data_IF_237960374518
#
_entry.id   IF_237960374518
#
_cell.length_a   1.000
_cell.length_b   1.000
_cell.length_c   1.000
_cell.angle_alpha   90.00
_cell.angle_beta   90.00
_cell.angle_gamma   90.00
#
_symmetry.space_group_name_H-M   'P 1'
#
loop_
_entity.id
_entity.type
_entity.pdbx_description
1 polymer ?
#
# COMPACT_ATOMS: atom_id res chain seq x y z
N UNK A 1 20.91 -4.92 -1.65
CA UNK A 1 20.29 -5.45 -0.62
C UNK A 1 21.29 -6.22 0.71
N UNK A 2 20.76 -5.74 1.97
CA UNK A 2 21.94 -6.89 3.05
C UNK A 2 21.52 -8.40 2.55
N UNK A 3 23.05 -8.97 2.41
CA UNK A 3 22.42 -10.86 2.38
C UNK A 3 22.11 -11.10 1.30
N UNK A 4 21.55 -10.27 0.16
CA UNK A 4 21.25 -10.96 -1.28
C UNK A 4 20.04 -11.36 -1.18
N UNK A 5 19.22 -11.39 -0.67
CA UNK A 5 17.88 -11.85 -0.18
C UNK A 5 16.52 -11.33 -0.73
N UNK A 6 15.72 -11.62 -1.48
CA UNK A 6 14.65 -10.41 -1.70
C UNK A 6 13.96 -10.27 -0.66
N UNK A 7 13.31 -9.50 -0.31
CA UNK A 7 12.53 -8.79 0.72
C UNK A 7 11.17 -9.74 1.15
N UNK A 8 10.17 -10.04 -0.13
CA UNK A 8 9.43 -11.23 -0.04
C UNK A 8 9.77 -12.26 0.97
N UNK A 9 11.22 -12.57 0.47
CA UNK A 9 11.84 -13.92 1.51
C UNK A 9 12.22 -13.67 3.08
N UNK A 10 12.39 -11.77 3.19
CA UNK A 10 12.12 -11.84 4.31
C UNK A 10 10.61 -12.34 5.05
N UNK A 11 9.83 -11.80 4.44
CA UNK A 11 8.38 -11.68 4.89
C UNK A 11 7.87 -13.09 4.93
N UNK A 12 8.62 -14.14 4.21
CA UNK A 12 7.95 -15.47 4.26
C UNK A 12 9.04 -16.04 5.84
N UNK A 13 10.04 -15.62 6.05
CA UNK A 13 10.97 -15.85 7.19
C UNK A 13 9.36 -15.45 8.42
N UNK A 14 9.52 -14.08 8.22
CA UNK A 14 8.75 -13.71 9.18
C UNK A 14 7.28 -14.30 9.75
N UNK A 15 6.37 -14.47 8.41
CA UNK A 15 4.90 -15.38 8.86
C UNK A 15 5.28 -16.51 8.83
N UNK A 16 6.18 -17.34 8.56
CA UNK A 16 6.72 -18.97 9.40
C UNK A 16 7.09 -18.36 10.73
N UNK A 17 7.40 -17.80 11.08
CA UNK A 17 8.04 -17.85 12.51
C UNK A 17 6.94 -17.25 13.69
N UNK A 18 6.12 -15.86 13.18
CA UNK A 18 5.01 -15.54 13.77
C UNK A 18 3.50 -16.18 13.46
N UNK A 19 3.88 -17.72 12.75
CA UNK A 19 2.30 -18.42 12.30
C UNK A 19 1.22 -17.51 11.35
N UNK A 20 1.84 -16.77 10.74
CA UNK A 20 0.86 -16.53 9.99
C UNK A 20 0.59 -17.50 8.28
N UNK A 21 -0.80 -17.87 8.66
CA UNK A 21 -1.28 -18.89 7.76
C UNK A 21 -1.53 -17.99 6.33
N UNK A 22 -1.56 -18.73 5.07
CA UNK A 22 -1.78 -18.27 3.91
C UNK A 22 -3.41 -17.50 3.95
N UNK A 23 -4.02 -18.47 4.76
CA UNK A 23 -5.84 -18.00 4.35
C UNK A 23 -5.70 -16.43 5.53
N UNK A 24 -5.24 -16.47 6.33
CA UNK A 24 -5.00 -15.25 7.00
C UNK A 24 -4.41 -13.61 6.38
N UNK A 25 -3.88 -14.29 5.58
CA UNK A 25 -3.01 -13.13 4.50
C UNK A 25 -4.05 -12.89 3.26
N UNK A 26 -4.54 -13.71 2.83
CA UNK A 26 -5.41 -13.92 1.55
C UNK A 26 -7.00 -13.19 2.03
N UNK A 27 -7.20 -13.50 3.00
CA UNK A 27 -8.53 -12.77 3.65
C UNK A 27 -8.01 -11.07 3.81
N UNK A 28 -7.08 -10.94 4.52
CA UNK A 28 -6.53 -9.97 4.82
C UNK A 28 -6.42 -8.69 3.30
N UNK A 29 -5.68 -9.49 2.30
CA UNK A 29 -5.83 -8.92 0.79
C UNK A 29 -7.20 -8.37 0.64
N UNK A 30 -8.15 -9.72 0.73
CA UNK A 30 -9.59 -9.61 -0.04
C UNK A 30 -10.21 -8.42 0.53
N UNK A 31 -10.04 -8.19 2.05
CA UNK A 31 -10.83 -6.89 2.70
C UNK A 31 -10.01 -5.34 2.59
N UNK A 32 -8.68 -5.61 1.94
CA UNK A 32 -8.08 -4.37 1.74
C UNK A 32 -8.63 -4.03 0.29
N UNK A 33 -8.36 -4.95 -0.67
CA UNK A 33 -9.29 -4.65 -1.97
C UNK A 33 -10.64 -4.05 -2.11
N UNK A 34 -11.15 -4.88 -1.05
CA UNK A 34 -12.67 -4.63 -0.77
C UNK A 34 -13.11 -2.92 -0.44
N UNK A 35 -12.28 -2.55 0.32
CA UNK A 35 -11.95 -1.26 1.50
C UNK A 35 -11.92 -0.55 0.13
N UNK A 36 -10.59 -0.75 -0.85
CA UNK A 36 -10.57 0.17 -1.68
C UNK A 36 -11.09 0.30 -3.19
N UNK A 37 -11.70 -0.72 -3.50
CA UNK A 37 -12.64 -0.68 -4.16
C UNK A 37 -14.19 0.31 -3.94
N UNK A 38 -14.68 0.08 -2.55
CA UNK A 38 -15.84 0.50 -1.55
C UNK A 38 -15.28 2.35 -1.84
N UNK A 39 -14.08 2.56 -1.51
CA UNK A 39 -13.96 4.03 -1.31
C UNK A 39 -13.75 4.85 -2.95
N UNK A 40 -13.05 3.80 -3.68
CA UNK A 40 -13.16 4.70 -4.84
C UNK A 40 -14.53 4.73 -5.69
N UNK A 41 -15.24 3.49 -5.76
CA UNK A 41 -16.44 4.09 -5.89
C UNK A 41 -17.22 4.78 -5.60
N UNK A 42 -17.54 5.29 -4.17
CA UNK A 42 -18.39 6.07 -3.44
C UNK A 42 -17.42 7.28 -3.56
N UNK A 43 -16.47 7.75 -4.37
CA UNK A 43 -15.64 9.09 -4.43
C UNK A 43 -15.10 9.84 -3.23
N UNK A 44 -14.76 9.10 -2.23
CA UNK A 44 -14.19 9.09 -1.12
C UNK A 44 -12.60 9.33 -1.51
N UNK A 45 -12.24 8.86 -1.85
CA UNK A 45 -10.67 9.36 -3.15
C UNK A 45 -10.86 10.46 -3.77
N UNK A 46 -11.70 11.42 -4.36
CA UNK A 46 -11.63 12.41 -5.27
C UNK A 46 -11.63 13.48 -5.57
N UNK A 47 -11.41 13.84 -3.74
CA UNK A 47 -11.16 15.10 -3.53
C UNK A 47 -9.11 15.32 -3.50
N UNK A 48 -8.64 14.22 -3.06
CA UNK A 48 -7.02 14.27 -3.03
C UNK A 48 -6.72 13.62 -4.49
N UNK A 49 -7.12 12.54 -5.13
CA UNK A 49 -6.89 12.38 -6.86
C UNK A 49 -6.69 13.70 -7.64
N UNK A 50 -5.66 13.89 -8.28
CA UNK A 50 -5.65 14.36 -9.56
C UNK A 50 -4.93 13.86 -10.46
N UNK A 51 -6.17 14.51 -11.81
CA UNK A 51 -5.89 13.73 -13.55
C UNK A 51 -4.58 13.96 -13.41
N UNK A 52 -3.77 12.80 -14.62
CA UNK A 52 -2.78 12.89 -14.75
C UNK A 52 -3.40 12.72 -16.55
N UNK A 53 -2.70 13.38 -16.95
CA UNK A 53 -2.87 13.58 -19.06
C UNK A 53 -1.43 12.82 -19.37
N UNK A 54 -1.85 11.72 -20.30
CA UNK A 54 -0.92 11.40 -20.88
C UNK A 54 -1.18 11.41 -22.72
N UNK A 55 -0.32 12.41 -23.08
CA UNK A 55 -0.35 11.95 -24.66
C UNK A 55 0.23 10.95 -25.06
N UNK A 56 -0.14 10.52 -25.98
CA UNK A 56 -0.13 9.04 -27.12
C UNK A 56 1.20 10.00 -28.26
N UNK A 57 1.91 8.82 -28.67
CA UNK A 57 2.63 9.97 -29.50
C UNK A 57 2.01 9.93 -31.34
N UNK A 58 0.49 9.74 -31.30
CA UNK A 58 -0.51 10.61 -32.20
C UNK A 58 -1.44 11.62 -31.44
N UNK A 59 -0.87 12.30 -30.66
CA UNK A 59 -1.46 13.45 -30.17
C UNK A 59 -2.74 13.21 -29.29
N UNK A 60 -3.21 11.59 -28.79
CA UNK A 60 -4.63 11.19 -28.30
C UNK A 60 -4.16 11.68 -26.87
N UNK A 61 -4.85 12.01 -25.59
CA UNK A 61 -5.08 12.44 -24.52
C UNK A 61 -6.05 11.48 -24.39
N UNK A 62 -5.07 10.57 -23.23
CA UNK A 62 -5.82 9.35 -22.13
C UNK A 62 -5.64 10.27 -20.40
N UNK A 63 -6.41 10.50 -19.92
CA UNK A 63 -6.92 10.61 -18.70
C UNK A 63 -7.27 9.77 -17.74
N UNK A 64 -6.20 9.81 -16.56
CA UNK A 64 -5.85 8.68 -15.86
C UNK A 64 -6.02 9.18 -14.39
N UNK A 65 -7.25 8.72 -13.90
CA UNK A 65 -7.74 9.24 -12.55
C UNK A 65 -8.71 8.34 -11.46
N UNK A 66 -8.02 7.20 -11.54
CA UNK A 66 -8.60 5.74 -11.32
C UNK A 66 -7.75 4.93 -10.53
N UNK A 67 -7.73 4.07 -9.77
CA UNK A 67 -6.50 3.22 -9.22
C UNK A 67 -6.91 2.21 -10.31
N UNK A 68 -6.05 1.52 -11.00
CA UNK A 68 -6.20 0.25 -11.38
C UNK A 68 -6.13 -1.16 -11.01
N UNK A 69 -5.12 -1.19 -9.81
CA UNK A 69 -5.06 -2.02 -8.85
C UNK A 69 -6.79 -2.63 -8.46
N UNK A 70 -7.80 -2.21 -7.88
CA UNK A 70 -9.04 -2.01 -7.65
C UNK A 70 -9.96 -2.38 -8.46
N UNK A 71 -9.51 -2.63 -9.79
CA UNK A 71 -10.43 -3.22 -11.29
C UNK A 71 -9.69 -5.18 -11.06
N UNK A 72 -8.48 -5.03 -11.19
CA UNK A 72 -7.56 -6.10 -11.32
C UNK A 72 -7.73 -7.12 -10.39
N UNK A 73 -8.65 -6.71 -9.17
CA UNK A 73 -9.44 -8.06 -7.97
C UNK A 73 -10.16 -8.84 -8.37
N UNK A 74 -9.72 -10.02 -8.07
CA UNK A 74 -10.58 -11.49 -8.50
C UNK A 74 -10.64 -12.61 -7.08
N UNK A 75 -11.06 -11.96 -6.53
CA UNK A 75 -10.87 -13.09 -4.75
C UNK A 75 -10.69 -14.72 -4.82
N UNK A 76 -11.78 -14.96 -5.97
CA UNK A 76 -12.30 -16.84 -5.94
C UNK A 76 -10.69 -17.03 -7.19
N UNK A 77 -9.42 -16.36 -7.75
CA UNK A 77 -8.38 -17.01 -8.02
C UNK A 77 -7.29 -16.48 -6.10
N UNK A 78 -7.38 -16.40 -5.75
CA UNK A 78 -6.32 -16.02 -4.27
C UNK A 78 -6.14 -17.45 -3.84
N UNK A 79 -7.01 -18.66 -3.58
CA UNK A 79 -6.48 -19.83 -3.04
C UNK A 79 -5.97 -20.63 -4.24
N UNK A 80 -6.46 -20.55 -5.07
CA UNK A 80 -4.84 -21.06 -6.55
C UNK A 80 -3.92 -20.50 -7.13
N UNK A 81 -3.80 -19.14 -6.46
CA UNK A 81 -2.62 -18.33 -6.87
C UNK A 81 -0.91 -19.21 -6.03
N UNK A 82 0.22 -19.59 -6.96
CA UNK A 82 1.42 -20.20 -6.13
C UNK A 82 1.80 -19.45 -5.79
N UNK A 83 2.81 -19.81 -4.61
CA UNK A 83 4.06 -19.09 -3.76
C UNK A 83 5.03 -18.15 -4.64
N UNK A 84 5.10 -17.16 -4.33
CA UNK A 84 5.99 -16.20 -5.42
C UNK A 84 7.62 -16.62 -4.95
N UNK A 85 7.56 -16.37 -3.35
CA UNK A 85 9.21 -16.29 -3.23
C UNK A 85 9.53 -17.86 -2.23
N UNK A 86 9.15 -18.44 -2.16
CA UNK A 86 9.50 -19.66 -1.22
C UNK A 86 8.62 -20.81 -2.20
N UNK A 87 8.98 -22.17 -2.63
CA UNK A 87 8.05 -23.54 -2.53
C UNK A 87 7.02 -23.34 -2.04
N UNK A 88 7.01 -23.82 -0.66
CA UNK A 88 5.86 -23.85 0.17
C UNK A 88 5.98 -22.43 0.85
N UNK A 89 5.87 -21.90 0.42
CA UNK A 89 5.64 -20.10 0.72
C UNK A 89 3.80 -20.09 1.19
N UNK A 90 3.63 -18.72 1.72
CA UNK A 90 2.45 -17.87 1.87
C UNK A 90 2.10 -16.74 0.73
N UNK A 91 3.32 -16.39 0.36
CA UNK A 91 2.97 -14.81 -0.26
C UNK A 91 3.16 -14.98 -1.54
N UNK A 92 2.01 -14.44 -2.66
CA UNK A 92 1.49 -14.12 -3.68
C UNK A 92 1.48 -13.44 -4.43
N UNK A 93 1.20 -13.22 -5.65
CA UNK A 93 1.29 -12.08 -6.66
C UNK A 93 -0.41 -11.20 -5.89
N UNK A 94 -1.11 -12.02 -5.49
CA UNK A 94 -2.16 -11.20 -5.19
C UNK A 94 -2.34 -10.17 -3.20
N UNK A 95 -1.45 -11.07 -2.63
CA UNK A 95 -1.68 -10.75 -1.54
C UNK A 95 0.18 -9.84 -1.08
N UNK A 96 0.98 -9.98 -2.00
CA UNK A 96 2.15 -8.98 -1.90
C UNK A 96 1.55 -7.62 -2.34
N UNK A 97 2.92 -6.71 -1.62
CA UNK A 97 2.37 -5.44 -2.37
C UNK A 97 2.96 -5.67 -4.08
N UNK A 98 2.40 -4.27 -4.23
CA UNK A 98 2.77 -4.06 -5.62
C UNK A 98 3.90 -3.18 -5.68
N UNK A 99 4.32 -3.03 -7.30
CA UNK A 99 5.48 -1.86 -7.46
C UNK A 99 4.41 -1.29 -8.47
N UNK A 100 4.22 0.43 -8.00
CA UNK A 100 3.47 1.32 -8.36
C UNK A 100 4.19 2.43 -8.52
N UNK A 101 4.20 3.61 -9.74
CA UNK A 101 4.47 4.84 -9.43
C UNK A 101 3.39 5.67 -8.66
N UNK A 102 3.68 6.79 -7.65
CA UNK A 102 3.21 7.64 -7.36
C UNK A 102 3.67 8.66 -6.47
N UNK A 103 2.68 9.57 -6.77
CA UNK A 103 3.70 11.19 -5.93
C UNK A 103 2.34 11.59 -4.71
N UNK A 104 2.68 12.58 -4.23
CA UNK A 104 1.91 13.13 -3.40
C UNK A 104 2.23 14.00 -2.62
N UNK A 105 1.63 15.10 -2.57
CA UNK A 105 2.15 17.13 -1.90
C UNK A 105 1.07 17.38 -0.69
N UNK A 106 1.79 17.37 0.46
CA UNK A 106 1.21 18.10 1.83
C UNK A 106 1.70 19.14 2.30
N UNK A 107 0.66 20.04 2.38
CA UNK A 107 1.02 21.15 3.23
C UNK A 107 1.13 21.04 4.76
N UNK A 108 2.93 21.47 5.45
CA UNK A 108 2.49 21.51 6.72
C UNK A 108 2.71 22.57 7.23
N UNK A 109 2.09 22.90 8.40
CA UNK A 109 2.77 24.04 8.88
C UNK A 109 1.92 24.13 10.74
N UNK A 110 2.65 24.97 11.32
CA UNK A 110 1.92 25.32 12.67
C UNK A 110 0.29 25.35 12.79
N UNK A 111 0.06 25.28 14.26
CA UNK A 111 -1.61 25.65 14.23
C UNK A 111 -1.73 26.99 14.11
N UNK A 112 -0.66 28.00 14.34
CA UNK A 112 -0.89 28.97 15.04
C UNK A 112 -0.89 29.97 13.15
N UNK A 113 0.19 29.15 12.43
CA UNK A 113 0.12 29.98 11.52
C UNK A 113 -1.07 29.70 10.25
N UNK A 114 -1.84 28.42 10.47
CA UNK A 114 -2.74 28.07 10.18
C UNK A 114 -3.93 28.79 10.33
N UNK A 115 -4.86 29.26 11.35
CA UNK A 115 -5.20 30.40 12.28
C UNK A 115 -5.10 31.83 11.72
N UNK A 116 -3.91 32.10 11.18
CA UNK A 116 -3.50 33.28 10.84
C UNK A 116 -3.85 33.27 9.49
N UNK A 117 -4.00 32.01 8.83
CA UNK A 117 -3.85 32.43 7.47
C UNK A 117 -5.67 31.99 6.93
N UNK A 118 -6.59 31.41 7.96
CA UNK A 118 -7.86 31.47 7.87
C UNK A 118 -7.72 29.64 7.31
N UNK A 119 -7.05 28.98 7.64
CA UNK A 119 -6.90 27.99 6.24
C UNK A 119 -7.76 26.60 7.84
N UNK A 120 -8.46 25.53 7.44
CA UNK A 120 -8.90 24.48 8.28
C UNK A 120 -8.41 23.09 7.78
N UNK A 121 -7.36 22.78 9.54
CA UNK A 121 -6.39 21.75 9.16
C UNK A 121 -7.06 20.16 9.01
N UNK A 122 -7.12 19.84 8.02
CA UNK A 122 -7.16 18.27 8.09
C UNK A 122 -6.63 17.17 8.74
N UNK A 123 -5.80 17.65 9.75
CA UNK A 123 -5.49 16.66 11.12
C UNK A 123 -4.59 17.40 11.43
N UNK A 124 -4.25 16.77 12.90
CA UNK A 124 -3.08 17.75 13.28
C UNK A 124 -1.88 15.96 14.23
N UNK A 125 -0.74 16.32 13.83
CA UNK A 125 0.32 14.84 14.08
C UNK A 125 0.16 15.01 15.15
N UNK A 126 -0.16 13.98 16.19
CA UNK A 126 0.30 13.82 17.50
C UNK A 126 1.63 13.60 18.29
N UNK A 127 1.66 12.83 17.13
CA UNK A 127 2.99 12.30 17.59
C UNK A 127 4.10 11.36 16.59
N UNK A 128 5.43 11.35 16.31
CA UNK A 128 6.03 10.29 15.42
C UNK A 128 7.37 9.78 16.26
N UNK A 129 7.30 8.35 16.01
CA UNK A 129 8.42 7.46 16.28
C UNK A 129 9.26 6.50 15.65
N UNK A 130 10.56 6.52 15.35
CA UNK A 130 11.40 5.43 14.75
C UNK A 130 11.44 4.41 15.10
N UNK A 131 11.76 3.36 14.27
CA UNK A 131 11.98 1.63 14.61
C UNK A 131 12.79 0.96 13.77
N UNK A 132 13.85 0.84 14.16
CA UNK A 132 14.83 0.34 13.21
C UNK A 132 15.03 -1.88 13.50
N UNK A 133 14.94 -2.56 13.19
CA UNK A 133 15.67 -3.98 13.28
C UNK A 133 16.25 -4.28 11.96
N UNK A 134 16.62 -6.07 12.62
CA UNK A 134 17.70 -6.48 11.46
C UNK A 134 17.19 -6.94 9.96
N UNK A 135 17.91 -6.46 9.27
CA UNK A 135 17.36 -6.22 7.42
C UNK A 135 16.06 -7.54 7.22
N UNK A 136 17.15 -8.27 7.44
CA UNK A 136 15.80 -9.49 7.74
C UNK A 136 14.80 -9.42 7.96
N UNK A 137 14.45 -9.09 9.22
CA UNK A 137 13.00 -8.75 9.96
C UNK A 137 12.35 -7.07 9.91
N UNK A 138 12.68 -6.71 8.66
CA UNK A 138 12.18 -5.15 8.23
C UNK A 138 10.67 -4.97 8.64
N UNK A 139 9.56 -6.39 7.70
CA UNK A 139 8.18 -6.18 7.60
C UNK A 139 7.46 -6.16 9.39
N UNK A 140 8.18 -6.25 10.43
CA UNK A 140 7.63 -6.03 11.54
C UNK A 140 8.36 -4.67 11.91
N UNK A 141 8.95 -4.12 11.92
CA UNK A 141 9.93 -2.84 12.18
C UNK A 141 8.54 -1.57 12.56
N UNK A 142 7.45 -1.98 11.69
CA UNK A 142 6.71 -0.37 12.20
C UNK A 142 5.65 -0.78 13.38
N UNK A 143 5.74 -2.33 13.54
CA UNK A 143 5.01 -2.48 14.84
C UNK A 143 5.01 -2.18 16.29
N UNK A 144 7.00 -2.04 16.18
CA UNK A 144 7.53 -1.11 17.14
C UNK A 144 7.63 0.48 17.48
N UNK A 145 7.22 1.26 16.31
CA UNK A 145 6.80 2.20 15.84
C UNK A 145 5.58 2.81 16.32
N UNK A 146 4.66 2.35 16.20
CA UNK A 146 2.93 2.34 16.29
C UNK A 146 2.51 2.17 17.88
#
# INVERSE_FOLDING_TARGET
>A
MYNNILMGSCTEKVCSEMGISREAQDQWAIQSYNRARAAQESGKLDWEIVDIVETDNKGKEKRINKDEECQKFLPEKFPSLKPAFAKNGTITAANASKINDGACSLILMSEEAAKERGLKPLARILGYEDAAVAPIDFGIAPTKAA
#
